data_IF_933963033439
#
_entry.id   IF_933963033439
#
_cell.length_a   1.000
_cell.length_b   1.000
_cell.length_c   1.000
_cell.angle_alpha   90.00
_cell.angle_beta   90.00
_cell.angle_gamma   90.00
#
_symmetry.space_group_name_H-M   'P 1'
#
loop_
_entity.id
_entity.type
_entity.pdbx_description
1 polymer ?
#
# COMPACT_ATOMS: atom_id res chain seq x y z
N UNK A 1 11.27 -22.79 -6.70
CA UNK A 1 10.81 -21.37 -7.34
C UNK A 1 9.61 -21.70 -6.93
N UNK A 2 9.05 -20.77 -5.72
CA UNK A 2 7.60 -20.90 -5.14
C UNK A 2 7.53 -19.03 -4.54
N UNK A 3 8.04 -18.27 -4.08
CA UNK A 3 8.36 -17.30 -3.35
C UNK A 3 7.90 -15.89 -3.69
N UNK A 4 7.05 -15.53 -4.90
CA UNK A 4 6.92 -14.16 -5.37
C UNK A 4 5.26 -14.10 -5.21
N UNK A 5 4.57 -14.87 -4.99
CA UNK A 5 3.45 -14.82 -4.29
C UNK A 5 2.88 -14.29 -3.11
N UNK A 6 4.04 -14.96 -2.36
CA UNK A 6 3.83 -14.49 -0.67
C UNK A 6 3.91 -12.69 -0.34
N UNK A 7 4.84 -12.30 -1.06
CA UNK A 7 5.49 -11.23 -0.70
C UNK A 7 4.68 -9.79 -1.33
N UNK A 8 3.70 -10.39 -2.87
CA UNK A 8 2.76 -9.60 -2.70
C UNK A 8 1.52 -9.13 -2.08
N UNK A 9 1.03 -10.87 -1.44
CA UNK A 9 0.22 -10.53 -0.35
C UNK A 9 0.07 -10.11 0.84
N UNK A 10 1.00 -10.38 1.42
CA UNK A 10 1.91 -9.36 2.29
C UNK A 10 1.71 -8.05 1.92
N UNK A 11 1.70 -7.44 1.19
CA UNK A 11 1.97 -5.99 1.08
C UNK A 11 0.10 -5.24 0.38
N UNK A 12 -0.21 -6.26 -0.01
CA UNK A 12 -2.07 -6.05 -0.18
C UNK A 12 -2.84 -6.31 1.51
N UNK A 13 -2.42 -6.79 2.22
CA UNK A 13 -3.06 -7.00 3.58
C UNK A 13 -2.62 -6.00 4.35
N UNK A 14 -1.20 -5.61 3.96
CA UNK A 14 -0.89 -4.49 4.39
C UNK A 14 -1.45 -3.15 4.73
N UNK A 15 -1.63 -2.94 3.13
CA UNK A 15 -2.49 -1.50 2.71
C UNK A 15 -3.89 -1.64 3.33
N UNK A 16 -4.65 -2.95 3.77
CA UNK A 16 -5.60 -2.88 3.57
C UNK A 16 -6.05 -3.00 5.32
N UNK A 17 -5.12 -3.44 6.16
CA UNK A 17 -4.64 -3.00 7.56
C UNK A 17 -4.64 -1.61 7.73
N UNK A 18 -3.90 -0.64 6.75
CA UNK A 18 -3.89 0.90 6.99
C UNK A 18 -4.95 1.58 7.00
N UNK A 19 -5.62 0.99 5.87
CA UNK A 19 -7.27 1.75 5.20
C UNK A 19 -8.19 1.21 6.44
N UNK A 20 -8.07 0.11 7.48
CA UNK A 20 -8.63 -0.10 8.52
C UNK A 20 -8.24 0.85 9.74
N UNK A 21 -7.00 1.17 9.60
CA UNK A 21 -6.74 1.48 11.06
C UNK A 21 -6.45 3.07 11.04
N UNK A 22 -6.69 3.96 9.24
CA UNK A 22 -6.67 4.87 9.00
C UNK A 22 -5.21 5.61 9.66
N UNK A 23 -4.20 4.58 9.03
CA UNK A 23 -2.82 5.24 9.71
C UNK A 23 -1.90 5.20 8.36
N UNK A 24 -2.60 6.79 7.64
CA UNK A 24 -2.09 7.04 6.67
C UNK A 24 -0.04 7.75 6.79
N UNK A 25 -0.10 7.64 7.79
CA UNK A 25 1.27 8.48 8.24
C UNK A 25 2.47 7.21 8.24
N UNK A 26 1.77 5.79 7.93
CA UNK A 26 3.00 4.83 7.66
C UNK A 26 3.15 3.96 6.45
N UNK A 27 2.33 5.17 5.59
CA UNK A 27 2.74 4.53 4.40
C UNK A 27 3.99 4.68 3.27
N UNK A 28 4.99 5.93 3.98
CA UNK A 28 6.10 5.77 3.03
C UNK A 28 6.98 5.08 3.42
N UNK A 29 6.98 4.84 4.81
CA UNK A 29 8.33 3.56 5.61
C UNK A 29 7.68 2.17 4.87
N UNK A 30 6.23 1.74 4.57
CA UNK A 30 5.88 0.90 4.00
C UNK A 30 5.98 0.60 2.30
N UNK A 31 5.97 2.13 1.35
CA UNK A 31 6.44 2.37 0.25
C UNK A 31 7.86 1.99 0.04
N UNK A 32 8.35 2.15 0.75
CA UNK A 32 10.03 1.69 0.72
C UNK A 32 10.63 0.46 0.37
N UNK A 33 9.85 -0.29 1.58
CA UNK A 33 9.97 -1.75 1.83
C UNK A 33 9.43 -2.58 0.26
N UNK A 34 8.00 -1.85 -0.24
CA UNK A 34 7.53 -1.91 -1.34
C UNK A 34 8.62 -1.84 -2.44
N UNK A 35 9.09 -1.02 -3.07
CA UNK A 35 10.49 -0.36 -4.05
C UNK A 35 11.13 -1.54 -4.15
N UNK A 36 11.36 -1.88 -3.14
CA UNK A 36 12.61 -2.83 -3.13
C UNK A 36 12.03 -4.50 -3.82
N UNK A 37 11.13 -5.01 -3.73
CA UNK A 37 10.14 -5.72 -4.34
C UNK A 37 9.86 -5.76 -5.55
N UNK A 38 9.20 -6.93 -6.07
CA UNK A 38 8.46 -7.57 -7.68
C UNK A 38 7.35 -6.35 -7.53
N UNK A 39 6.85 -5.92 -6.86
CA UNK A 39 5.68 -4.97 -6.66
C UNK A 39 6.60 -3.19 -6.72
N UNK A 40 7.25 -3.28 -6.76
CA UNK A 40 7.95 -2.00 -7.14
C UNK A 40 7.46 -1.15 -8.23
N UNK A 41 6.87 -1.41 -9.26
CA UNK A 41 6.60 -0.49 -9.84
C UNK A 41 5.22 -0.07 -9.78
N UNK A 42 4.12 -0.59 -9.04
CA UNK A 42 3.36 -0.42 -7.92
C UNK A 42 3.47 0.21 -6.77
N UNK A 43 4.46 0.20 -6.13
CA UNK A 43 5.03 1.17 -5.00
C UNK A 43 5.15 2.64 -5.62
N UNK A 44 6.16 2.53 -6.62
CA UNK A 44 5.88 3.44 -7.76
C UNK A 44 5.22 4.47 -7.83
N UNK A 45 4.42 3.56 -8.51
CA UNK A 45 2.92 4.40 -9.18
C UNK A 45 2.12 4.89 -7.73
N UNK A 46 2.17 4.10 -6.74
CA UNK A 46 1.53 4.86 -5.70
C UNK A 46 2.02 6.09 -4.94
N UNK A 47 3.54 5.98 -4.85
CA UNK A 47 3.88 7.14 -4.26
C UNK A 47 3.84 8.44 -5.25
N UNK A 48 3.89 8.39 -6.41
CA UNK A 48 3.22 9.41 -8.13
C UNK A 48 2.27 9.85 -7.14
N UNK A 49 0.81 8.97 -7.12
CA UNK A 49 -0.22 9.86 -6.70
C UNK A 49 -0.64 9.35 -5.10
N UNK A 50 0.49 10.14 -4.11
CA UNK A 50 0.79 9.69 -2.71
C UNK A 50 -0.58 10.39 -2.07
N UNK A 51 -0.56 11.92 -2.29
CA UNK A 51 -1.45 12.64 -1.90
C UNK A 51 -3.03 11.95 -1.31
N UNK A 52 -3.34 11.64 -2.81
CA UNK A 52 -4.71 10.92 -3.12
C UNK A 52 -4.84 9.90 -2.55
N UNK A 53 -3.65 9.10 -2.52
CA UNK A 53 -4.18 7.51 -1.76
C UNK A 53 -3.72 7.87 -0.27
N UNK A 54 -3.11 9.03 0.66
CA UNK A 54 -3.37 9.59 2.19
C UNK A 54 -4.90 9.87 2.05
N UNK A 55 -5.16 10.62 1.02
CA UNK A 55 -6.71 10.97 1.36
C UNK A 55 -8.01 9.59 0.90
N UNK A 56 -7.61 8.78 0.47
CA UNK A 56 -8.43 7.46 0.22
C UNK A 56 -7.97 6.89 1.68
N UNK A 57 -6.81 6.90 2.22
CA UNK A 57 -6.84 5.42 3.41
C UNK A 57 -7.83 6.50 4.57
N UNK A 58 -7.92 7.72 4.78
CA UNK A 58 -8.39 8.25 5.85
C UNK A 58 -10.28 8.71 5.29
N UNK A 59 -10.55 8.68 4.21
CA UNK A 59 -11.91 8.83 3.57
C UNK A 59 -12.82 7.76 3.89
N UNK A 60 -14.00 7.87 4.23
CA UNK A 60 -14.86 7.04 4.80
C UNK A 60 -14.85 6.85 3.05
N UNK A 61 -15.12 5.49 2.76
CA UNK A 61 -15.38 4.59 1.63
C UNK A 61 -16.71 4.11 1.72
N UNK A 62 -17.55 4.38 0.70
CA UNK A 62 -19.20 4.51 0.83
C UNK A 62 -18.26 2.40 -0.07
N UNK A 63 -18.98 2.06 0.40
CA UNK A 63 -19.24 0.09 0.42
C UNK A 63 -20.10 0.43 -0.89
N UNK A 64 -19.73 0.97 -2.18
CA UNK A 64 -20.80 1.07 -3.04
C UNK A 64 -22.39 -0.05 -2.91
#
# INVERSE_FOLDING_TARGET
MFLTSVIARTLIDDFQQMIRSKAAAKLDTRLDGAKASLVGSFANRVEKDIAAVRNAIISPWSNG
#
